data_IF_627629634217
#
_entry.id   IF_627629634217
#
_cell.length_a   1.000
_cell.length_b   1.000
_cell.length_c   1.000
_cell.angle_alpha   90.00
_cell.angle_beta   90.00
_cell.angle_gamma   90.00
#
_symmetry.space_group_name_H-M   'P 1'
#
loop_
_entity.id
_entity.type
_entity.pdbx_description
1 polymer ?
#
# COMPACT_ATOMS: atom_id res chain seq x y z
N UNK A 1 -13.65 6.47 -29.25
CA UNK A 1 -13.79 5.38 -29.92
C UNK A 1 -14.17 4.51 -28.59
N UNK A 2 -15.36 3.58 -28.22
CA UNK A 2 -15.79 2.92 -27.32
C UNK A 2 -14.42 1.60 -27.25
N UNK A 3 -14.12 1.37 -25.83
CA UNK A 3 -12.99 0.53 -25.72
C UNK A 3 -13.49 -0.50 -25.77
N UNK A 4 -13.03 -1.40 -26.66
CA UNK A 4 -13.96 -2.90 -26.98
C UNK A 4 -13.28 -3.78 -25.61
N UNK A 5 -14.42 -4.16 -25.26
CA UNK A 5 -14.40 -4.68 -23.82
C UNK A 5 -13.76 -6.31 -23.93
N UNK A 6 -13.61 -6.68 -23.07
CA UNK A 6 -12.43 -8.10 -22.89
C UNK A 6 -14.01 -9.42 -22.82
N UNK A 7 -13.47 -9.64 -24.05
CA UNK A 7 -14.04 -10.93 -24.18
C UNK A 7 -14.54 -12.14 -23.06
N UNK A 8 -15.13 -12.90 -22.59
CA UNK A 8 -15.32 -13.53 -21.44
C UNK A 8 -14.50 -14.44 -20.92
N UNK A 9 -14.01 -14.78 -22.18
CA UNK A 9 -13.11 -16.03 -22.44
C UNK A 9 -11.25 -15.61 -21.99
N UNK A 10 -11.37 -14.57 -22.52
CA UNK A 10 -9.85 -13.59 -22.76
C UNK A 10 -10.09 -13.06 -20.47
N UNK A 11 -11.19 -12.73 -20.27
CA UNK A 11 -11.28 -12.49 -19.18
C UNK A 11 -10.81 -13.02 -17.80
N UNK A 12 -11.42 -14.68 -18.20
CA UNK A 12 -11.18 -15.68 -17.44
C UNK A 12 -9.57 -16.13 -17.61
N UNK A 13 -9.28 -16.01 -19.00
CA UNK A 13 -7.61 -16.12 -18.95
C UNK A 13 -6.81 -15.17 -18.16
N UNK A 14 -6.99 -13.49 -18.45
CA UNK A 14 -6.54 -12.71 -17.33
C UNK A 14 -6.30 -13.11 -15.70
N UNK A 15 -7.65 -13.09 -15.29
CA UNK A 15 -7.95 -13.82 -14.21
C UNK A 15 -7.31 -15.11 -13.73
N UNK A 16 -6.67 -15.77 -14.28
CA UNK A 16 -5.59 -17.21 -13.79
C UNK A 16 -4.50 -16.16 -14.03
N UNK A 17 -4.19 -15.72 -15.24
CA UNK A 17 -2.52 -15.04 -14.96
C UNK A 17 -2.36 -14.31 -14.11
N UNK A 18 -3.28 -13.49 -13.60
CA UNK A 18 -3.08 -12.65 -12.37
C UNK A 18 -2.55 -13.87 -10.99
N UNK A 19 -3.93 -14.44 -11.08
CA UNK A 19 -3.72 -15.61 -9.78
C UNK A 19 -2.44 -16.28 -9.83
N UNK A 20 -1.91 -16.97 -11.08
CA UNK A 20 -0.26 -17.26 -10.75
C UNK A 20 0.61 -16.42 -10.57
N UNK A 21 0.55 -15.28 -11.12
CA UNK A 21 1.60 -14.23 -10.99
C UNK A 21 1.65 -13.87 -9.44
N UNK A 22 0.71 -13.74 -8.71
CA UNK A 22 0.21 -13.28 -7.47
C UNK A 22 0.88 -14.74 -6.61
N UNK A 23 1.04 -15.93 -7.09
CA UNK A 23 1.65 -17.02 -6.66
C UNK A 23 3.07 -16.59 -6.69
N UNK A 24 3.62 -16.38 -6.91
CA UNK A 24 5.14 -15.77 -7.81
C UNK A 24 5.46 -16.57 -9.07
N UNK A 25 4.53 -17.02 -9.69
CA UNK A 25 5.20 -17.52 -11.21
C UNK A 25 5.65 -16.66 -12.25
N UNK A 26 6.63 -16.80 -12.99
CA UNK A 26 6.92 -15.75 -13.79
C UNK A 26 6.24 -15.76 -14.92
N UNK A 27 6.16 -15.11 -16.26
CA UNK A 27 5.26 -14.78 -17.44
C UNK A 27 5.67 -15.88 -18.12
N UNK A 28 7.07 -16.13 -17.85
CA UNK A 28 7.43 -17.34 -19.17
C UNK A 28 6.65 -18.96 -18.16
N UNK A 29 6.69 -19.35 -16.81
CA UNK A 29 6.49 -19.87 -16.47
C UNK A 29 4.64 -20.17 -16.67
N UNK A 30 3.77 -18.99 -16.48
CA UNK A 30 2.03 -18.98 -16.46
C UNK A 30 1.89 -19.26 -18.57
N UNK A 31 2.94 -18.69 -19.07
CA UNK A 31 2.56 -18.61 -20.44
C UNK A 31 3.14 -20.38 -20.98
N UNK A 32 4.08 -21.25 -20.52
CA UNK A 32 3.98 -22.29 -20.54
C UNK A 32 2.93 -23.31 -20.44
N UNK A 33 2.50 -22.70 -18.47
CA UNK A 33 1.43 -23.88 -18.21
C UNK A 33 -0.04 -23.08 -18.83
N UNK A 34 -0.39 -22.29 -19.49
CA UNK A 34 -1.42 -21.72 -19.81
C UNK A 34 -1.57 -22.29 -21.59
N UNK A 35 -0.50 -22.57 -22.30
CA UNK A 35 -0.43 -22.80 -23.89
C UNK A 35 -0.51 -21.47 -24.56
N UNK A 36 -0.15 -20.37 -23.66
CA UNK A 36 0.06 -18.75 -24.23
C UNK A 36 1.35 -18.54 -24.82
N UNK A 37 1.43 -17.10 -25.54
CA UNK A 37 2.59 -16.74 -25.78
C UNK A 37 2.97 -15.41 -24.63
N UNK A 38 4.22 -15.45 -23.93
CA UNK A 38 4.61 -14.64 -23.15
C UNK A 38 4.32 -13.29 -22.94
N UNK A 39 4.26 -12.99 -23.80
CA UNK A 39 3.40 -11.34 -24.31
C UNK A 39 2.23 -11.33 -24.32
N UNK A 40 1.68 -12.83 -24.53
CA UNK A 40 -0.29 -12.51 -24.28
C UNK A 40 -0.21 -12.57 -22.45
N UNK A 41 0.23 -13.49 -21.88
CA UNK A 41 0.53 -13.50 -20.55
C UNK A 41 0.64 -12.16 -19.83
N UNK A 42 1.76 -11.27 -20.25
CA UNK A 42 2.41 -9.95 -19.89
C UNK A 42 0.70 -9.23 -20.45
N UNK A 43 0.25 -9.09 -21.39
CA UNK A 43 -0.97 -8.08 -21.76
C UNK A 43 -2.03 -8.29 -21.41
N UNK A 44 -2.46 -9.80 -20.85
CA UNK A 44 -3.28 -10.20 -20.24
C UNK A 44 -3.15 -9.55 -18.56
N UNK A 45 -2.19 -9.82 -17.97
CA UNK A 45 -1.86 -9.28 -16.57
C UNK A 45 -2.35 -8.06 -16.71
N UNK A 46 -1.72 -7.27 -17.38
CA UNK A 46 -1.62 -5.28 -17.66
C UNK A 46 -3.13 -5.14 -18.05
N UNK A 47 -3.25 -5.72 -18.90
CA UNK A 47 -5.23 -5.74 -18.90
C UNK A 47 -6.06 -5.26 -17.91
N UNK A 48 -6.08 -6.92 -16.89
CA UNK A 48 -7.11 -7.35 -15.72
C UNK A 48 -6.43 -5.98 -14.57
N UNK A 49 -4.96 -5.64 -14.55
CA UNK A 49 -5.12 -4.66 -13.57
C UNK A 49 -5.11 -3.45 -14.01
N UNK A 50 -5.47 -2.86 -15.70
CA UNK A 50 -6.07 -1.39 -15.81
C UNK A 50 -7.94 -1.58 -15.37
N UNK A 51 -8.27 -2.23 -15.95
CA UNK A 51 -9.52 -2.41 -15.38
C UNK A 51 -10.24 -3.00 -14.26
N UNK A 52 -9.28 -3.45 -13.25
CA UNK A 52 -9.31 -3.15 -12.03
C UNK A 52 -9.45 -2.02 -11.48
N UNK A 53 -9.19 -1.19 -12.03
CA UNK A 53 -8.44 0.94 -11.46
C UNK A 53 -7.80 0.56 -9.86
N UNK A 54 -6.98 -0.48 -9.54
CA UNK A 54 -6.08 -0.07 -8.63
C UNK A 54 -5.46 1.24 -8.31
N UNK A 55 -5.54 1.82 -7.39
CA UNK A 55 -4.24 2.64 -7.00
C UNK A 55 -3.21 1.76 -7.07
N UNK A 56 -2.07 2.55 -7.71
CA UNK A 56 -0.99 1.21 -8.34
C UNK A 56 -0.27 0.98 -7.19
N UNK A 57 -0.08 1.57 -6.42
CA UNK A 57 0.60 1.83 -5.03
C UNK A 57 0.17 0.13 -4.16
N UNK A 58 -1.41 0.41 -3.72
CA UNK A 58 -2.51 -0.70 -3.27
C UNK A 58 -2.39 -1.80 -3.50
N UNK A 59 -2.21 -1.61 -5.11
CA UNK A 59 -2.01 -3.64 -5.50
C UNK A 59 -0.40 -3.87 -5.28
N UNK A 60 0.50 -3.13 -5.79
CA UNK A 60 2.08 -3.76 -5.17
C UNK A 60 2.17 -4.14 -4.36
N UNK A 61 1.38 -3.58 -3.12
CA UNK A 61 1.42 -3.69 -2.17
C UNK A 61 0.67 -4.97 -1.30
N UNK A 62 -0.25 -5.46 -1.92
CA UNK A 62 -1.44 -6.31 -1.94
C UNK A 62 -0.55 -7.55 -2.37
N UNK A 63 -0.13 -7.59 -3.35
CA UNK A 63 0.81 -8.39 -3.98
C UNK A 63 1.85 -8.66 -3.15
N UNK A 64 2.80 -7.84 -3.09
CA UNK A 64 3.86 -8.37 -2.00
C UNK A 64 3.39 -8.96 -0.52
N UNK A 65 2.66 -8.67 -0.19
CA UNK A 65 1.99 -9.44 1.36
C UNK A 65 1.45 -10.37 0.72
N UNK A 66 0.88 -10.98 -0.12
CA UNK A 66 0.51 -11.88 -0.48
C UNK A 66 1.51 -13.06 -0.91
N UNK A 67 2.72 -13.07 -1.26
CA UNK A 67 3.90 -13.87 -1.41
C UNK A 67 4.66 -13.82 -0.16
N UNK A 68 4.94 -12.59 0.36
CA UNK A 68 5.30 -13.05 1.85
C UNK A 68 4.52 -13.70 3.12
N UNK A 69 3.29 -13.37 2.67
CA UNK A 69 2.16 -14.71 3.51
C UNK A 69 2.48 -16.00 3.22
N UNK A 70 2.77 -16.46 1.96
CA UNK A 70 3.10 -17.81 1.39
C UNK A 70 3.80 -18.25 1.99
N UNK A 71 5.09 -17.75 2.17
CA UNK A 71 6.44 -17.84 2.61
C UNK A 71 6.75 -18.16 4.02
N UNK A 72 5.46 -17.35 4.90
CA UNK A 72 5.63 -17.47 6.35
C UNK A 72 4.75 -18.69 6.02
N UNK A 73 3.52 -19.03 5.57
CA UNK A 73 2.73 -20.02 6.10
C UNK A 73 3.96 -21.77 5.71
N UNK A 74 4.51 -21.09 4.40
CA UNK A 74 5.31 -22.68 4.46
C UNK A 74 6.33 -23.08 5.12
N UNK A 75 6.90 -22.12 6.29
CA UNK A 75 8.37 -22.26 6.70
C UNK A 75 8.19 -22.20 7.94
N UNK A 76 6.62 -21.66 8.57
CA UNK A 76 6.01 -21.63 10.11
C UNK A 76 6.39 -22.82 10.97
N UNK A 77 6.04 -23.65 10.47
CA UNK A 77 5.51 -25.08 11.62
C UNK A 77 7.06 -25.66 11.38
N UNK A 78 8.36 -25.35 10.46
CA UNK A 78 9.44 -25.66 10.77
C UNK A 78 10.24 -24.75 11.88
N UNK A 79 9.77 -23.55 11.92
CA UNK A 79 10.33 -22.65 12.31
C UNK A 79 10.36 -22.96 13.70
N UNK A 80 8.90 -23.41 14.24
CA UNK A 80 8.18 -23.78 15.52
C UNK A 80 8.79 -25.31 15.98
N UNK A 81 9.34 -25.75 15.09
CA UNK A 81 9.70 -27.48 15.07
C UNK A 81 10.81 -27.19 15.48
N UNK A 82 11.95 -25.83 15.77
CA UNK A 82 13.24 -25.84 16.01
C UNK A 82 14.05 -26.04 14.81
N UNK A 83 13.74 -25.59 13.66
CA UNK A 83 14.51 -25.04 12.75
C UNK A 83 15.29 -24.07 12.76
N UNK A 84 16.97 -23.25 13.20
CA UNK A 84 17.16 -22.33 13.50
C UNK A 84 16.97 -21.43 11.78
N UNK A 85 17.24 -21.99 10.93
CA UNK A 85 17.02 -21.14 9.48
C UNK A 85 15.96 -20.96 8.87
N UNK A 86 14.84 -21.79 9.34
CA UNK A 86 13.31 -21.69 8.86
C UNK A 86 12.50 -20.31 10.10
N UNK A 87 13.39 -20.20 11.12
CA UNK A 87 12.97 -19.08 12.27
C UNK A 87 13.77 -17.97 11.91
N UNK A 88 14.97 -18.10 11.26
CA UNK A 88 15.48 -16.68 10.76
C UNK A 88 15.17 -16.24 9.34
N UNK A 89 14.26 -17.46 8.84
CA UNK A 89 13.83 -16.91 7.31
C UNK A 89 12.60 -16.07 7.48
N UNK A 90 11.81 -16.92 8.60
CA UNK A 90 10.33 -15.56 9.60
C UNK A 90 10.73 -14.62 9.87
N UNK A 91 11.51 -14.43 10.68
CA UNK A 91 11.58 -13.62 11.31
C UNK A 91 11.74 -11.83 10.23
N UNK A 92 13.37 -12.31 9.42
CA UNK A 92 13.07 -12.07 7.94
C UNK A 92 11.75 -11.57 7.41
N UNK A 93 11.19 -12.62 6.88
CA UNK A 93 9.82 -12.39 6.42
C UNK A 93 8.57 -11.06 7.05
N UNK A 94 9.06 -11.23 8.58
CA UNK A 94 8.04 -10.45 9.18
C UNK A 94 8.41 -8.90 9.36
N UNK A 95 9.79 -8.82 9.68
CA UNK A 95 10.25 -7.91 8.79
C UNK A 95 9.87 -6.78 7.81
N UNK A 96 9.96 -7.79 6.77
CA UNK A 96 9.80 -6.88 5.80
C UNK A 96 7.99 -6.81 5.24
N UNK A 97 7.23 -7.38 5.96
CA UNK A 97 6.14 -7.54 6.62
C UNK A 97 5.58 -5.95 7.22
N UNK A 98 6.22 -6.07 8.44
CA UNK A 98 6.33 -5.06 9.13
C UNK A 98 6.31 -3.62 8.48
N UNK A 99 7.77 -3.28 7.91
CA UNK A 99 7.99 -2.57 6.27
C UNK A 99 7.15 -1.75 5.60
N UNK A 100 6.57 -3.21 5.28
CA UNK A 100 5.03 -3.06 3.98
C UNK A 100 3.96 -2.64 4.69
N UNK A 101 3.73 -2.15 5.71
CA UNK A 101 2.55 -2.21 6.40
C UNK A 101 2.93 -0.85 7.29
N UNK A 102 4.35 -0.21 7.40
CA UNK A 102 4.40 0.84 8.26
C UNK A 102 4.29 0.28 9.62
N UNK A 103 4.37 -0.47 10.18
CA UNK A 103 4.92 -0.70 11.43
C UNK A 103 6.58 -0.58 11.63
N UNK A 104 6.68 -0.37 11.39
CA UNK A 104 8.31 -0.28 11.22
C UNK A 104 8.68 1.01 10.26
N UNK A 105 9.01 2.39 11.24
CA UNK A 105 8.70 3.34 10.72
C UNK A 105 8.78 4.27 12.44
N UNK A 106 9.74 4.97 13.00
CA UNK A 106 9.46 6.18 13.50
C UNK A 106 8.88 7.10 12.78
N UNK A 107 7.86 7.95 12.92
CA UNK A 107 7.45 9.23 12.05
C UNK A 107 7.78 10.23 13.19
N UNK A 108 8.75 11.05 12.98
CA UNK A 108 9.38 12.09 12.71
C UNK A 108 8.74 12.68 12.25
N UNK A 109 7.67 12.99 13.33
CA UNK A 109 6.97 14.60 12.71
C UNK A 109 7.79 15.95 13.13
N UNK A 110 8.31 16.29 12.13
CA UNK A 110 9.08 17.77 12.16
C UNK A 110 7.80 18.76 11.95
N UNK A 111 7.26 18.93 13.28
CA UNK A 111 6.07 20.22 13.37
C UNK A 111 7.13 21.30 13.58
N UNK A 112 7.48 22.36 12.09
CA UNK A 112 8.18 23.73 12.57
C UNK A 112 6.41 24.48 12.42
N UNK A 113 6.13 25.15 13.16
CA UNK A 113 5.26 25.86 13.32
C UNK A 113 5.56 27.39 13.23
N UNK A 114 5.18 27.47 12.09
CA UNK A 114 6.03 28.60 11.47
C UNK A 114 4.65 29.41 11.94
N UNK A 115 4.20 29.67 13.01
CA UNK A 115 3.10 30.45 13.22
C UNK A 115 3.69 31.43 14.79
N UNK A 116 4.77 31.80 14.50
CA UNK A 116 5.51 32.45 15.52
C UNK A 116 5.15 34.24 15.64
N UNK A 117 4.59 34.95 14.58
CA UNK A 117 4.40 35.79 14.19
C UNK A 117 3.11 35.86 13.68
N UNK A 118 2.27 34.71 12.96
CA UNK A 118 0.64 35.12 12.82
C UNK A 118 0.18 34.55 14.20
N UNK A 119 0.54 33.68 15.15
CA UNK A 119 -0.13 33.55 16.64
C UNK A 119 -0.03 34.83 17.46
N UNK A 120 1.55 35.40 17.71
CA UNK A 120 1.37 36.31 18.17
C UNK A 120 0.88 37.44 17.82
N UNK A 121 0.68 37.79 16.39
CA UNK A 121 -0.35 38.70 16.14
C UNK A 121 -1.52 38.79 16.33
N UNK A 122 -2.46 37.58 16.04
CA UNK A 122 -3.96 37.03 16.53
C UNK A 122 -3.76 37.32 17.78
N UNK A 123 -3.06 36.68 19.20
CA UNK A 123 -3.25 37.16 20.35
C UNK A 123 -3.58 38.45 20.66
N UNK A 124 -2.64 39.37 19.70
CA UNK A 124 -2.48 41.27 20.07
C UNK A 124 -3.73 41.45 19.66
N UNK A 125 -4.27 41.02 18.16
CA UNK A 125 -5.91 41.80 18.19
C UNK A 125 -7.14 41.01 19.02
N UNK A 126 -6.84 39.86 19.21
CA UNK A 126 -7.45 38.89 20.35
C UNK A 126 -7.85 40.38 22.03
N UNK A 127 -6.34 40.48 21.70
CA UNK A 127 -6.30 41.01 23.18
C UNK A 127 -7.14 42.75 23.08
N UNK A 128 -6.57 43.27 22.01
CA UNK A 128 -7.01 44.85 21.74
C UNK A 128 -8.62 44.44 21.63
N UNK A 129 -9.48 43.47 21.06
CA UNK A 129 -10.83 43.28 20.97
C UNK A 129 -11.46 43.40 22.16
N UNK A 130 -10.91 42.24 23.29
CA UNK A 130 -11.08 42.20 24.43
C UNK A 130 -11.49 43.40 25.59
N UNK A 131 -10.28 44.43 25.52
CA UNK A 131 -10.16 46.00 26.09
C UNK A 131 -11.51 46.37 25.59
N UNK A 132 -11.40 46.34 23.97
CA UNK A 132 -12.29 47.35 23.33
C UNK A 132 -13.86 46.74 23.82
N UNK A 133 -14.31 45.78 23.72
CA UNK A 133 -15.66 45.22 24.77
C UNK A 133 -15.67 45.41 26.10
N UNK A 134 -14.29 45.51 27.02
CA UNK A 134 -14.54 45.74 28.22
C UNK A 134 -14.29 47.41 28.50
N UNK A 135 -14.03 48.52 27.99
CA UNK A 135 -14.38 50.00 27.84
C UNK A 135 -15.48 50.47 27.66
N UNK A 136 -16.72 49.37 26.66
CA UNK A 136 -18.07 49.41 26.90
C UNK A 136 -18.94 49.21 27.32
N UNK A 137 -18.79 48.75 28.28
CA UNK A 137 -19.01 48.38 30.03
C UNK A 137 -19.14 49.27 30.99
N UNK A 138 -18.46 50.55 30.81
CA UNK A 138 -18.03 51.23 31.78
C UNK A 138 -18.56 52.67 31.74
N UNK A 139 -19.08 52.70 30.84
CA UNK A 139 -19.76 54.19 30.55
C UNK A 139 -21.36 53.77 30.47
N UNK A 140 -22.02 53.19 31.09
CA UNK A 140 -23.44 53.26 31.34
C UNK A 140 -23.59 53.31 33.18
#
# INVERSE_FOLDING_TARGET
>A
MAKRGMTPKRAERAAKVVTLHDGGATFEVIAKQLGISYTQARNDYERAMEDARPDQARHVFAKLTRRLNRLHAAYWKRALDGDIKAARLILDINKQLAQLWGLEGAVKLDIEVTGGDEFASAITSFRASIEAMGATLDDE
#
